data_IF_297704088478
#
_entry.id   IF_297704088478
#
_cell.length_a   1.000
_cell.length_b   1.000
_cell.length_c   1.000
_cell.angle_alpha   90.00
_cell.angle_beta   90.00
_cell.angle_gamma   90.00
#
_symmetry.space_group_name_H-M   'P 1'
#
loop_
_entity.id
_entity.type
_entity.pdbx_description
1 polymer ?
#
# COMPACT_ATOMS: atom_id res chain seq x y z
N UNK A 1 33.17 1.92 -4.14
CA UNK A 1 32.89 3.62 -4.67
C UNK A 1 32.62 4.45 -2.64
N UNK A 2 31.76 4.09 -2.05
CA UNK A 2 31.10 5.13 -0.67
C UNK A 2 31.82 4.00 0.54
N UNK A 3 32.18 2.17 0.21
CA UNK A 3 33.40 2.34 0.87
C UNK A 3 34.64 2.96 1.22
N UNK A 4 35.12 3.05 -0.06
CA UNK A 4 36.42 3.95 0.23
C UNK A 4 36.05 5.55 0.39
N UNK A 5 35.24 6.07 0.44
CA UNK A 5 35.14 6.94 0.86
C UNK A 5 34.85 7.63 2.36
N UNK A 6 34.82 6.28 3.13
CA UNK A 6 34.53 5.87 4.68
C UNK A 6 33.25 6.79 5.13
N UNK A 7 32.20 6.25 4.11
CA UNK A 7 31.12 7.01 4.32
C UNK A 7 29.99 5.45 4.63
N UNK A 8 29.07 5.99 5.56
CA UNK A 8 27.75 5.01 5.65
C UNK A 8 26.61 4.93 4.40
N UNK A 9 26.34 4.10 4.15
CA UNK A 9 24.88 3.62 3.53
C UNK A 9 23.55 3.43 4.15
N UNK A 10 22.68 4.53 3.64
CA UNK A 10 21.47 4.10 4.14
C UNK A 10 20.34 3.37 3.16
N UNK A 11 20.49 2.02 3.17
CA UNK A 11 19.33 1.28 2.09
C UNK A 11 18.35 1.27 2.39
N UNK A 12 17.29 1.54 0.93
CA UNK A 12 16.56 1.39 0.98
C UNK A 12 15.56 0.40 0.03
N UNK A 13 14.91 -0.53 0.48
CA UNK A 13 14.16 -1.66 -0.20
C UNK A 13 12.87 -1.15 -0.74
N UNK A 14 12.84 -0.04 -2.21
CA UNK A 14 12.19 0.73 -2.96
C UNK A 14 11.15 -0.26 -3.70
N UNK A 15 9.94 -1.02 -2.80
CA UNK A 15 9.07 -1.60 -3.63
C UNK A 15 7.80 -0.77 -3.84
N UNK A 16 8.10 0.29 -4.52
CA UNK A 16 7.16 0.98 -5.32
C UNK A 16 7.64 1.84 -7.07
N UNK A 17 7.08 2.00 -7.31
CA UNK A 17 6.99 2.95 -8.53
C UNK A 17 7.60 4.55 -8.20
N UNK A 18 8.59 4.96 -8.44
CA UNK A 18 8.65 5.91 -8.47
C UNK A 18 9.02 6.83 -10.05
N UNK A 19 8.54 8.17 -9.56
CA UNK A 19 9.03 9.12 -10.54
C UNK A 19 9.83 10.06 -10.29
N UNK A 20 11.08 10.28 -10.76
CA UNK A 20 12.18 11.56 -10.54
C UNK A 20 12.57 12.36 -11.83
N UNK A 21 12.53 13.67 -11.74
CA UNK A 21 13.27 14.35 -13.52
C UNK A 21 12.81 13.85 -14.26
N UNK A 22 11.65 13.56 -15.02
CA UNK A 22 11.17 13.17 -16.12
C UNK A 22 11.33 11.34 -16.33
N UNK A 23 12.07 10.71 -15.49
CA UNK A 23 12.40 9.48 -15.90
C UNK A 23 11.13 8.62 -14.89
N UNK A 24 10.65 7.32 -15.31
CA UNK A 24 10.23 6.74 -13.91
C UNK A 24 10.50 5.59 -14.09
N UNK A 25 10.83 4.84 -12.73
CA UNK A 25 10.99 3.61 -12.75
C UNK A 25 9.77 2.69 -12.26
N UNK A 26 9.22 1.99 -12.70
CA UNK A 26 8.07 1.21 -12.80
C UNK A 26 7.90 -0.02 -11.67
N UNK A 27 7.57 -0.59 -11.29
CA UNK A 27 7.03 -2.32 -11.12
C UNK A 27 7.74 -3.16 -12.07
N UNK A 28 8.35 -4.40 -11.39
CA UNK A 28 8.69 -5.10 -12.31
C UNK A 28 7.65 -5.37 -13.39
N UNK A 29 7.76 -5.60 -14.68
CA UNK A 29 7.16 -5.81 -15.69
C UNK A 29 5.99 -7.05 -16.04
N UNK A 30 6.72 -8.19 -15.25
CA UNK A 30 5.93 -9.46 -15.09
C UNK A 30 5.13 -9.27 -13.72
N UNK A 31 4.93 -8.05 -12.45
CA UNK A 31 4.01 -7.45 -11.38
C UNK A 31 2.90 -6.65 -12.67
N UNK A 32 3.58 -5.87 -13.42
CA UNK A 32 2.71 -5.13 -14.53
C UNK A 32 1.74 -5.75 -15.43
N UNK A 33 2.31 -6.90 -15.75
CA UNK A 33 1.49 -7.79 -16.60
C UNK A 33 0.26 -8.52 -15.99
N UNK A 34 0.61 -8.91 -14.44
CA UNK A 34 -0.46 -9.72 -13.77
C UNK A 34 -1.97 -8.43 -13.51
N UNK A 35 -1.63 -7.05 -13.51
CA UNK A 35 -2.06 -6.15 -13.21
C UNK A 35 -2.76 -5.63 -14.38
N UNK A 36 -2.69 -5.66 -15.41
CA UNK A 36 -3.20 -6.34 -16.61
C UNK A 36 -4.42 -6.32 -16.84
N UNK A 37 -4.66 -8.16 -16.26
CA UNK A 37 -5.20 -9.21 -16.59
C UNK A 37 -5.99 -9.36 -15.12
N UNK A 38 -5.45 -8.69 -14.05
CA UNK A 38 -5.85 -8.80 -12.61
C UNK A 38 -5.44 -7.42 -11.97
N UNK A 39 -6.43 -6.07 -11.64
CA UNK A 39 -6.30 -4.95 -11.81
C UNK A 39 -6.34 -4.28 -10.32
N UNK A 40 -6.88 -5.65 -9.06
CA UNK A 40 -6.93 -5.70 -8.07
C UNK A 40 -6.05 -6.01 -7.33
N UNK A 41 -4.93 -5.90 -7.74
CA UNK A 41 -3.56 -6.15 -7.08
C UNK A 41 -3.26 -4.52 -6.63
N UNK A 42 -3.89 -3.82 -7.50
CA UNK A 42 -3.97 -2.38 -7.16
C UNK A 42 -4.75 -1.95 -6.53
N UNK A 43 -3.65 -0.73 -5.34
CA UNK A 43 -5.27 -0.41 -4.56
C UNK A 43 -6.10 0.57 -5.48
N UNK A 44 -7.59 0.78 -4.76
CA UNK A 44 -8.38 0.85 -5.54
C UNK A 44 -9.37 2.14 -5.01
N UNK A 45 -9.90 3.28 -5.72
CA UNK A 45 -10.55 4.07 -5.01
C UNK A 45 -12.09 4.14 -5.32
N UNK A 46 -12.84 4.87 -4.56
CA UNK A 46 -14.33 4.72 -5.07
C UNK A 46 -15.08 4.11 -6.19
N UNK A 47 -14.21 5.34 -7.43
CA UNK A 47 -14.41 5.08 -8.90
C UNK A 47 -14.16 4.50 -9.48
N UNK A 48 -13.25 3.45 -8.61
CA UNK A 48 -12.36 2.41 -9.88
C UNK A 48 -11.19 2.61 -10.45
N UNK A 49 -10.61 4.12 -9.78
CA UNK A 49 -9.15 4.17 -10.75
C UNK A 49 -8.16 3.31 -9.47
N UNK A 50 -7.25 2.82 -10.43
CA UNK A 50 -6.43 2.19 -9.73
C UNK A 50 -5.28 2.55 -9.54
N UNK A 51 -4.22 2.74 -8.54
CA UNK A 51 -2.92 3.21 -8.36
C UNK A 51 -2.17 2.15 -8.48
N UNK A 52 -1.28 2.68 -9.80
CA UNK A 52 -0.01 1.54 -9.82
C UNK A 52 1.35 1.76 -9.33
N UNK A 53 1.30 2.72 -8.39
CA UNK A 53 2.68 2.73 -7.87
C UNK A 53 3.23 1.36 -6.58
N UNK A 54 2.34 0.91 -6.25
CA UNK A 54 2.63 -0.57 -5.31
C UNK A 54 1.14 -1.24 -5.41
N UNK A 55 1.56 -2.81 -4.49
CA UNK A 55 0.75 -3.59 -4.69
C UNK A 55 -0.06 -3.03 -3.52
N UNK A 56 -1.41 -3.85 -3.39
CA UNK A 56 -2.33 -3.44 -2.30
C UNK A 56 -2.02 -4.09 -1.33
N UNK A 57 -2.08 -3.90 0.00
CA UNK A 57 -2.12 -4.73 1.38
C UNK A 57 -2.55 -5.43 1.16
N UNK A 58 -4.12 -5.85 0.06
CA UNK A 58 -4.73 -6.61 0.13
C UNK A 58 -4.37 -8.12 -0.84
N UNK A 59 -3.48 -7.77 -1.31
CA UNK A 59 -2.59 -9.25 -2.34
C UNK A 59 -1.19 -9.71 -1.62
N UNK A 60 -0.98 -8.83 -0.17
CA UNK A 60 0.00 -9.62 0.56
C UNK A 60 0.39 -10.85 0.57
N UNK A 61 -0.89 -11.62 0.69
CA UNK A 61 -0.68 -13.07 1.28
C UNK A 61 -1.45 -13.97 0.40
N UNK A 62 -1.41 -13.17 -1.18
CA UNK A 62 -2.72 -13.91 -2.09
C UNK A 62 -1.64 -14.10 -3.34
N UNK A 63 -1.75 -15.76 -3.41
CA UNK A 63 -0.38 -16.21 -4.60
C UNK A 63 -0.91 -16.06 -5.64
N UNK A 64 -0.42 -14.94 -6.10
CA UNK A 64 -1.12 -14.48 -7.90
C UNK A 64 0.35 -14.39 -9.05
N UNK A 65 1.73 -15.03 -7.92
CA UNK A 65 2.58 -14.05 -9.16
C UNK A 65 3.79 -15.22 -9.41
N UNK A 66 3.30 -15.77 -10.18
CA UNK A 66 4.21 -17.15 -10.90
C UNK A 66 5.54 -17.00 -11.03
N UNK A 67 6.12 -17.62 -10.63
CA UNK A 67 8.26 -17.29 -10.33
C UNK A 67 8.69 -18.26 -12.00
N UNK A 68 7.49 -18.40 -12.82
CA UNK A 68 8.35 -18.78 -13.87
C UNK A 68 8.68 -20.75 -14.06
N UNK A 69 8.03 -21.61 -12.66
CA UNK A 69 7.72 -22.59 -12.00
C UNK A 69 6.87 -23.34 -12.30
N UNK A 70 5.66 -22.71 -12.68
CA UNK A 70 4.41 -23.35 -12.40
C UNK A 70 3.61 -22.80 -10.73
N UNK A 71 4.42 -22.26 -10.08
CA UNK A 71 4.32 -22.17 -8.49
C UNK A 71 4.21 -20.69 -8.73
N UNK A 72 3.29 -19.95 -7.85
CA UNK A 72 2.13 -18.67 -7.71
C UNK A 72 2.90 -18.07 -6.21
N UNK A 73 3.79 -17.19 -6.28
CA UNK A 73 4.44 -16.33 -5.01
C UNK A 73 3.15 -15.81 -4.28
N UNK A 74 3.03 -15.14 -3.39
CA UNK A 74 2.64 -13.78 -2.78
C UNK A 74 3.43 -12.74 -2.85
N UNK A 75 2.97 -11.76 -2.68
CA UNK A 75 3.84 -10.04 -2.67
C UNK A 75 4.57 -10.56 -0.95
N UNK A 76 4.19 -10.62 -0.07
CA UNK A 76 5.32 -10.82 0.72
C UNK A 76 6.29 -12.13 0.60
N UNK A 77 6.46 -13.06 0.32
CA UNK A 77 7.49 -13.89 -0.56
C UNK A 77 8.03 -13.31 -1.26
N UNK A 78 7.58 -12.33 -2.45
CA UNK A 78 8.37 -11.83 -3.27
C UNK A 78 9.14 -10.58 -2.49
N UNK A 79 9.05 -10.18 -1.27
CA UNK A 79 9.56 -9.25 -0.81
C UNK A 79 10.36 -9.84 0.18
N UNK A 80 10.57 -11.27 0.83
CA UNK A 80 11.35 -11.47 1.58
C UNK A 80 12.41 -12.55 0.78
N UNK A 81 11.81 -12.90 -0.81
CA UNK A 81 13.41 -13.17 -1.03
C UNK A 81 14.17 -12.01 -1.43
N UNK A 82 13.38 -10.62 -2.44
CA UNK A 82 14.46 -9.81 -2.60
C UNK A 82 15.02 -9.39 -1.22
N UNK A 83 14.87 -9.33 -0.27
CA UNK A 83 15.73 -8.44 0.96
C UNK A 83 16.70 -9.87 1.53
N UNK A 84 16.28 -11.11 1.11
CA UNK A 84 17.15 -12.37 1.32
C UNK A 84 18.33 -12.06 0.24
N UNK A 85 18.23 -11.99 -1.20
CA UNK A 85 19.44 -11.86 -2.01
C UNK A 85 19.79 -10.22 -1.82
N UNK A 86 19.41 -9.34 -1.19
CA UNK A 86 19.84 -8.34 -0.57
C UNK A 86 20.95 -8.65 0.11
N UNK A 87 20.56 -8.99 1.39
CA UNK A 87 21.54 -9.51 2.60
C UNK A 87 22.75 -10.49 2.29
N UNK A 88 22.63 -11.43 1.15
CA UNK A 88 23.05 -12.25 0.62
C UNK A 88 24.16 -11.67 -0.33
N UNK A 89 23.89 -10.69 -1.45
CA UNK A 89 24.74 -10.35 -2.39
C UNK A 89 25.42 -8.67 -1.56
N UNK A 90 24.72 -8.33 -0.38
CA UNK A 90 25.64 -7.17 0.25
C UNK A 90 26.50 -7.74 1.53
N UNK A 91 26.15 -8.71 1.60
CA UNK A 91 27.33 -9.74 3.09
C UNK A 91 28.67 -8.98 3.69
N UNK A 92 29.27 -8.71 2.36
CA UNK A 92 30.60 -8.00 2.83
C UNK A 92 30.22 -6.40 3.59
N UNK A 93 29.33 -5.88 2.65
CA UNK A 93 28.85 -4.54 3.12
C UNK A 93 28.05 -4.22 4.66
N UNK A 94 27.15 -5.29 4.85
CA UNK A 94 26.67 -5.32 6.16
C UNK A 94 27.43 -5.81 7.10
N UNK A 95 28.45 -6.72 6.91
CA UNK A 95 29.78 -7.32 8.07
C UNK A 95 30.28 -6.20 8.24
N UNK A 96 31.11 -5.46 7.35
CA UNK A 96 32.26 -4.11 7.59
C UNK A 96 31.06 -3.03 8.27
N UNK A 97 29.89 -3.05 8.65
CA UNK A 97 29.09 -1.98 9.04
C UNK A 97 29.13 -1.05 7.90
N UNK A 98 29.09 -0.86 7.11
CA UNK A 98 29.07 0.08 5.72
C UNK A 98 27.66 0.87 5.70
N UNK A 99 26.72 -0.20 5.37
CA UNK A 99 25.60 -0.47 5.65
C UNK A 99 24.45 -0.10 7.02
N UNK A 100 24.23 1.28 7.18
CA UNK A 100 24.10 1.15 8.91
C UNK A 100 22.62 1.36 9.04
N UNK A 101 21.78 1.53 7.78
CA UNK A 101 20.35 1.53 8.04
C UNK A 101 19.68 0.52 6.92
N UNK A 102 18.68 0.05 6.88
CA UNK A 102 18.10 -0.67 6.28
C UNK A 102 16.11 0.04 6.37
N UNK A 103 15.87 0.63 5.40
CA UNK A 103 14.71 0.87 5.32
C UNK A 103 13.77 0.04 4.35
N UNK A 104 12.56 -0.74 4.87
CA UNK A 104 11.42 -1.20 3.82
C UNK A 104 10.29 -0.32 3.45
N UNK A 105 10.29 -0.16 2.25
CA UNK A 105 9.08 0.60 1.54
C UNK A 105 7.95 -0.43 1.96
N UNK A 106 6.84 0.20 2.74
CA UNK A 106 5.70 -0.33 2.96
C UNK A 106 4.56 0.20 1.75
N UNK A 107 4.63 1.54 1.10
CA UNK A 107 3.37 1.52 0.01
C UNK A 107 3.84 2.46 -0.85
N UNK A 108 2.92 3.69 -1.35
CA UNK A 108 3.83 4.46 -2.33
C UNK A 108 4.54 5.31 -1.76
N UNK A 109 5.60 6.02 -2.55
CA UNK A 109 6.85 6.74 -2.06
C UNK A 109 7.42 6.11 -0.88
N UNK A 110 7.67 4.90 -0.47
CA UNK A 110 8.11 3.84 0.57
C UNK A 110 7.41 4.44 1.78
N UNK A 111 6.43 4.94 1.91
CA UNK A 111 5.65 5.05 3.09
C UNK A 111 4.63 4.07 3.54
N UNK A 112 4.52 4.01 4.82
CA UNK A 112 3.52 2.94 5.49
C UNK A 112 1.94 3.74 5.33
N UNK A 113 1.56 3.89 4.17
CA UNK A 113 0.18 4.63 4.09
C UNK A 113 -0.74 4.53 3.06
N UNK A 114 -1.88 4.55 2.76
CA UNK A 114 -2.72 4.14 1.59
C UNK A 114 -2.28 5.60 0.59
N UNK A 115 -2.32 5.15 -0.76
CA UNK A 115 -2.19 6.44 -1.78
C UNK A 115 -3.43 7.23 -1.53
N UNK A 116 -3.76 7.62 -0.71
CA UNK A 116 -4.87 8.86 -0.51
C UNK A 116 -4.94 10.24 -1.23
N UNK A 117 -3.95 10.62 -1.58
CA UNK A 117 -3.30 11.56 -2.10
C UNK A 117 -2.48 11.67 -3.49
N UNK A 118 -3.40 11.04 -4.69
CA UNK A 118 -2.52 10.44 -5.83
C UNK A 118 -2.10 12.34 -6.61
N UNK A 119 -0.51 11.65 -6.48
CA UNK A 119 0.13 13.17 -7.47
C UNK A 119 -0.03 13.74 -8.39
N UNK A 120 -1.15 13.30 -8.88
CA UNK A 120 -2.08 13.61 -10.27
C UNK A 120 -2.58 14.88 -10.15
N UNK A 121 -3.93 15.22 -11.04
CA UNK A 121 -4.30 16.24 -11.02
C UNK A 121 -5.93 16.57 -10.58
N UNK A 122 -6.23 14.88 -9.89
CA UNK A 122 -6.63 14.04 -9.08
C UNK A 122 -6.95 14.96 -7.73
N UNK A 123 -6.02 15.44 -6.94
CA UNK A 123 -5.93 16.05 -5.46
C UNK A 123 -4.92 17.54 -5.81
N UNK A 124 -5.37 17.98 -5.18
CA UNK A 124 -5.06 19.06 -4.89
C UNK A 124 -5.24 19.59 -3.25
N UNK A 125 -3.89 20.29 -2.36
CA UNK A 125 -3.39 20.59 -1.10
C UNK A 125 -4.95 21.80 -0.82
N UNK A 126 -5.37 21.54 0.40
CA UNK A 126 -5.75 21.33 1.29
C UNK A 126 -6.64 19.53 1.21
N UNK A 127 -7.09 19.46 0.35
CA UNK A 127 -7.95 18.29 -0.57
C UNK A 127 -8.18 17.57 0.93
N UNK A 128 -8.91 17.02 1.21
CA UNK A 128 -9.17 15.78 2.44
C UNK A 128 -8.97 13.81 1.50
N UNK A 129 -8.45 14.03 0.01
CA UNK A 129 -8.39 13.06 -0.17
C UNK A 129 -9.03 11.57 -0.64
N UNK A 130 -9.14 10.24 -1.17
CA UNK A 130 -10.15 9.48 -0.90
C UNK A 130 -9.44 7.99 0.17
N UNK A 131 -10.70 7.38 0.14
CA UNK A 131 -10.26 6.07 0.71
C UNK A 131 -9.71 5.11 -0.61
N UNK A 132 -8.25 4.36 -0.29
CA UNK A 132 -7.89 3.62 -1.40
C UNK A 132 -8.55 2.08 -0.98
N UNK A 133 -9.08 1.48 -0.76
CA UNK A 133 -9.40 -0.01 -0.09
C UNK A 133 -10.65 -0.80 -0.92
N UNK A 134 -10.98 -0.20 -2.35
CA UNK A 134 -11.99 -0.55 -3.08
C UNK A 134 -11.73 -1.63 -3.93
N UNK A 135 -10.39 -2.00 -4.18
CA UNK A 135 -10.29 -3.36 -4.69
C UNK A 135 -10.62 -4.58 -4.04
N UNK A 136 -10.72 -5.52 -4.94
CA UNK A 136 -11.89 -6.47 -4.34
C UNK A 136 -11.53 -7.58 -3.32
N UNK A 137 -10.28 -7.63 -2.72
CA UNK A 137 -9.36 -8.34 -1.66
C UNK A 137 -9.56 -7.30 -0.46
N UNK A 138 -9.48 -6.44 -0.46
CA UNK A 138 -10.05 -5.14 0.65
C UNK A 138 -11.21 -5.23 1.12
N UNK A 139 -12.21 -5.00 -0.15
CA UNK A 139 -13.39 -5.42 0.13
C UNK A 139 -13.87 -6.35 0.41
N UNK A 140 -13.40 -7.35 0.34
CA UNK A 140 -13.45 -9.09 0.66
C UNK A 140 -13.51 -9.20 2.47
N UNK A 141 -12.12 -8.01 2.63
CA UNK A 141 -11.69 -8.36 4.10
C UNK A 141 -12.41 -7.52 5.14
N UNK A 142 -13.04 -6.50 4.49
CA UNK A 142 -14.04 -5.70 5.33
C UNK A 142 -15.58 -6.73 5.41
N UNK A 143 -15.27 -7.23 4.46
CA UNK A 143 -17.02 -7.71 4.81
C UNK A 143 -16.74 -8.96 5.86
N UNK A 144 -15.44 -9.72 5.53
CA UNK A 144 -15.26 -10.82 6.49
C UNK A 144 -15.03 -10.30 7.87
N UNK A 145 -14.85 -9.33 8.21
CA UNK A 145 -14.60 -8.23 9.59
C UNK A 145 -15.46 -8.05 10.05
N UNK A 146 -16.44 -7.48 9.49
CA UNK A 146 -18.24 -6.93 9.43
C UNK A 146 -18.66 -8.41 10.19
N UNK A 147 -18.59 -9.59 9.22
CA UNK A 147 -19.57 -11.02 9.53
C UNK A 147 -18.55 -11.69 10.95
N UNK A 148 -17.48 -11.45 11.06
CA UNK A 148 -16.81 -11.70 12.20
C UNK A 148 -17.17 -11.33 13.46
N UNK A 149 -17.66 -9.55 13.72
CA UNK A 149 -18.07 -8.85 14.45
C UNK A 149 -19.47 -9.07 15.07
N UNK A 150 -19.97 -9.06 14.02
CA UNK A 150 -21.82 -8.78 14.12
C UNK A 150 -21.84 -7.93 14.08
N UNK A 151 -21.37 -6.39 14.04
CA UNK A 151 -22.08 -5.39 13.66
C UNK A 151 -22.60 -5.20 12.06
N UNK A 152 -23.29 -4.25 11.54
CA UNK A 152 -23.88 -3.80 10.14
C UNK A 152 -23.42 -3.40 9.66
N UNK A 153 -22.91 -3.23 8.29
CA UNK A 153 -21.76 -2.42 7.52
C UNK A 153 -22.19 -1.15 7.35
N UNK A 154 -20.64 -0.43 7.23
CA UNK A 154 -21.14 0.98 6.84
C UNK A 154 -21.14 0.78 5.33
N UNK A 155 -22.40 1.38 4.85
CA UNK A 155 -23.64 1.54 3.63
C UNK A 155 -22.51 2.11 2.90
N UNK A 156 -21.18 2.04 2.05
CA UNK A 156 -20.19 2.53 1.60
C UNK A 156 -21.08 3.13 0.17
N UNK A 157 -22.10 2.80 -0.06
CA UNK A 157 -23.04 2.75 -1.25
C UNK A 157 -23.52 4.01 -1.44
N UNK A 158 -24.03 4.63 -0.04
CA UNK A 158 -24.50 5.67 0.69
C UNK A 158 -23.88 6.68 1.24
N UNK A 159 -22.89 6.49 1.17
CA UNK A 159 -22.39 7.39 2.47
C UNK A 159 -21.38 7.91 1.29
N UNK A 160 -21.32 9.36 1.63
CA UNK A 160 -20.94 10.71 0.90
C UNK A 160 -19.26 10.95 1.84
N UNK A 161 -18.61 10.30 1.69
CA UNK A 161 -17.19 10.13 2.13
C UNK A 161 -16.61 11.62 1.00
N UNK A 162 -17.27 12.38 0.15
CA UNK A 162 -16.50 13.38 -0.59
C UNK A 162 -15.64 13.23 -1.58
N UNK A 163 -14.78 13.87 -1.99
CA UNK A 163 -13.56 13.19 -3.36
C UNK A 163 -12.65 13.76 -3.11
N UNK A 164 -11.00 13.78 -3.61
CA UNK A 164 -10.02 14.15 -3.56
C UNK A 164 -10.04 15.49 -2.98
N UNK A 165 -10.34 16.60 -3.54
CA UNK A 165 -10.66 17.55 -3.28
C UNK A 165 -11.84 18.59 -2.00
N UNK A 166 -12.64 17.45 -1.73
CA UNK A 166 -13.77 18.06 -0.92
C UNK A 166 -13.09 18.69 0.27
N UNK A 167 -13.46 19.11 1.34
CA UNK A 167 -13.15 19.79 2.34
C UNK A 167 -14.03 18.93 3.57
N UNK A 168 -13.88 18.51 4.81
CA UNK A 168 -14.35 17.80 5.93
C UNK A 168 -15.95 18.24 5.83
N UNK A 169 -16.17 19.67 6.42
CA UNK A 169 -17.30 19.95 6.36
C UNK A 169 -18.16 19.83 5.20
N UNK A 170 -18.25 19.64 3.97
CA UNK A 170 -18.55 19.11 2.84
C UNK A 170 -18.67 18.07 2.70
N UNK A 171 -18.62 16.71 3.69
CA UNK A 171 -18.76 15.37 4.00
C UNK A 171 -20.07 15.13 4.79
N UNK A 172 -20.30 13.88 4.47
CA UNK A 172 -21.43 13.30 5.48
C UNK A 172 -20.36 12.61 6.50
N UNK A 173 -19.73 12.21 5.54
CA UNK A 173 -18.46 11.51 7.15
C UNK A 173 -17.55 12.00 8.03
N UNK A 174 -16.72 12.92 7.19
CA UNK A 174 -15.89 14.29 8.14
C UNK A 174 -16.14 15.36 9.04
N UNK A 175 -17.48 15.75 8.36
CA UNK A 175 -18.06 16.98 9.07
C UNK A 175 -18.12 16.76 10.69
N UNK A 176 -18.10 18.09 11.68
CA UNK A 176 -18.44 17.78 12.79
C UNK A 176 -19.44 16.94 13.35
N UNK A 177 -19.94 16.07 13.90
CA UNK A 177 -20.62 14.68 14.61
C UNK A 177 -20.39 13.77 13.42
N UNK A 178 -20.05 13.86 12.38
CA UNK A 178 -20.56 12.93 11.43
C UNK A 178 -20.21 11.72 11.18
N UNK A 179 -20.23 11.15 10.32
CA UNK A 179 -20.33 9.21 10.55
C UNK A 179 -19.20 8.82 10.88
N UNK A 180 -18.06 9.57 10.96
CA UNK A 180 -16.54 9.19 11.49
C UNK A 180 -17.11 8.47 12.86
N UNK A 181 -17.39 9.40 13.62
CA UNK A 181 -17.46 9.24 15.23
C UNK A 181 -18.69 8.35 15.36
N UNK A 182 -19.65 7.80 14.89
CA UNK A 182 -20.65 6.82 14.63
C UNK A 182 -19.74 5.21 14.75
N UNK A 183 -20.89 4.13 15.82
CA UNK A 183 -20.16 2.60 15.61
C UNK A 183 -19.32 2.59 14.51
N UNK A 184 -19.96 2.65 13.43
CA UNK A 184 -20.20 1.98 11.67
C UNK A 184 -18.94 2.55 11.41
N UNK A 185 -18.52 4.21 11.66
CA UNK A 185 -17.82 4.91 10.95
C UNK A 185 -16.39 4.87 12.10
N UNK A 186 -16.29 4.51 13.38
CA UNK A 186 -14.83 3.50 14.27
C UNK A 186 -15.13 2.41 13.20
N UNK A 187 -15.52 1.70 13.63
CA UNK A 187 -15.18 -0.13 12.93
C UNK A 187 -14.84 0.07 11.59
N UNK A 188 -15.15 0.80 10.78
CA UNK A 188 -14.89 0.70 9.37
C UNK A 188 -13.22 2.27 9.48
N UNK A 189 -12.70 2.84 9.93
CA UNK A 189 -11.42 3.32 10.22
C UNK A 189 -10.61 2.38 11.15
N UNK A 190 -11.23 1.83 12.15
CA UNK A 190 -10.74 0.81 12.84
C UNK A 190 -10.03 -0.69 11.27
N UNK A 191 -11.01 -0.97 10.92
CA UNK A 191 -10.91 -1.57 9.73
C UNK A 191 -9.54 -1.59 8.83
N UNK A 192 -9.87 -0.26 8.11
CA UNK A 192 -8.62 0.01 7.48
C UNK A 192 -7.66 0.33 7.87
N UNK A 193 -7.35 1.20 8.94
CA UNK A 193 -5.87 1.23 9.78
C UNK A 193 -5.05 0.20 10.42
N UNK A 194 -6.28 -0.79 10.88
CA UNK A 194 -5.27 -2.46 11.02
C UNK A 194 -4.58 -3.03 10.22
N UNK A 195 -5.13 -3.01 9.09
CA UNK A 195 -4.51 -3.65 7.49
C UNK A 195 -3.08 -2.72 7.62
N UNK A 196 -2.88 -1.66 8.34
CA UNK A 196 -1.92 -0.98 7.46
C UNK A 196 -0.68 -1.49 8.66
N UNK A 197 -1.27 -1.63 9.91
CA UNK A 197 -0.21 -2.43 11.25
C UNK A 197 0.17 -3.86 10.91
N UNK A 198 -0.85 -4.82 10.34
CA UNK A 198 -0.84 -6.00 10.08
C UNK A 198 0.28 -6.25 8.74
N UNK A 199 0.60 -5.18 7.25
CA UNK A 199 1.67 -5.24 6.98
C UNK A 199 2.85 -4.74 7.37
N UNK A 200 3.14 -3.98 8.05
CA UNK A 200 4.17 -3.74 8.86
C UNK A 200 4.81 -5.33 9.66
N UNK A 201 3.96 -5.61 10.26
CA UNK A 201 4.35 -7.01 11.01
C UNK A 201 4.87 -8.02 10.44
N UNK A 202 3.96 -8.19 9.00
CA UNK A 202 4.30 -9.11 8.03
C UNK A 202 6.06 -8.94 6.88
N UNK A 203 6.07 -8.00 7.37
CA UNK A 203 7.74 -7.50 6.14
C UNK A 203 8.52 -7.29 7.16
N UNK A 204 8.48 -7.30 8.35
CA UNK A 204 9.07 -7.20 9.76
C UNK A 204 10.07 -8.57 10.10
N UNK A 205 9.41 -9.74 9.18
CA UNK A 205 9.42 -11.22 9.72
C UNK A 205 10.40 -11.41 8.65
#
# INVERSE_FOLDING_TARGET
MIKRLELKIHAIMSFHKSSQNRKTTSLPSWVVQVGKDNPDIYYTDRKGFQNDECLSLGVDNEPLFDDGSGTKRTAIQIYSDYMSSFKENMAEFLEDGVVGAIEVGLGPNGELCYPSFPLDQRWRYPGIGEFQCYDKYLKKDYENAEKKAGHSMLDLSKEKFGDYTSKPDETTFFKENGTYDTEKGKFFLECNSRRGCEKQKEKKT
#
